data_IF_522010628132
#
_entry.id   IF_522010628132
#
_cell.length_a   1.000
_cell.length_b   1.000
_cell.length_c   1.000
_cell.angle_alpha   90.00
_cell.angle_beta   90.00
_cell.angle_gamma   90.00
#
_symmetry.space_group_name_H-M   'P 1'
#
loop_
_entity.id
_entity.type
_entity.pdbx_description
1 polymer ?
#
# COMPACT_ATOMS: atom_id res chain seq x y z
N UNK A 1 12.14 6.34 5.10
CA UNK A 1 11.37 6.68 3.73
C UNK A 1 11.97 5.98 2.07
N UNK A 2 13.20 5.74 2.17
CA UNK A 2 13.85 4.64 1.02
C UNK A 2 13.02 3.33 0.81
N UNK A 3 13.23 2.78 1.69
CA UNK A 3 12.82 1.01 1.73
C UNK A 3 11.21 1.23 1.29
N UNK A 4 10.00 2.08 2.20
CA UNK A 4 9.16 2.10 1.81
C UNK A 4 8.24 2.49 0.23
N UNK A 5 9.22 3.72 -0.34
CA UNK A 5 9.18 4.07 -1.28
C UNK A 5 9.87 2.65 -2.59
N UNK A 6 10.46 2.04 -2.31
CA UNK A 6 11.04 1.09 -3.43
C UNK A 6 9.98 -0.17 -3.16
N UNK A 7 8.91 0.11 -2.61
CA UNK A 7 7.65 -0.70 -2.87
C UNK A 7 7.05 -0.45 -3.07
N UNK A 8 5.89 0.88 -2.84
CA UNK A 8 5.28 1.64 -3.75
C UNK A 8 5.25 2.33 -4.45
N UNK A 9 6.90 2.44 -5.09
CA UNK A 9 7.09 3.15 -6.56
C UNK A 9 7.15 1.94 -7.61
N UNK A 10 7.37 0.78 -7.59
CA UNK A 10 7.06 -0.75 -8.40
C UNK A 10 5.84 -0.45 -9.07
N UNK A 11 6.41 -0.65 -10.57
CA UNK A 11 5.13 -0.48 -11.12
C UNK A 11 4.17 -1.30 -11.33
N UNK A 12 4.03 -2.94 -10.91
CA UNK A 12 3.55 -3.81 -10.66
C UNK A 12 2.66 -3.40 -9.41
N UNK A 13 3.11 -2.50 -7.94
CA UNK A 13 2.19 -2.49 -7.11
C UNK A 13 1.34 -1.34 -7.36
N UNK A 14 1.66 -0.10 -8.60
CA UNK A 14 0.88 0.86 -8.77
C UNK A 14 0.18 0.39 -9.49
N UNK A 15 0.21 -0.05 -10.87
CA UNK A 15 -0.97 -0.96 -11.21
C UNK A 15 -2.04 -2.24 -10.91
N UNK A 16 -1.89 -2.29 -9.21
CA UNK A 16 -2.46 -2.87 -8.94
C UNK A 16 -3.04 -2.20 -7.80
N UNK A 17 -1.98 -1.73 -7.11
CA UNK A 17 -3.10 -0.47 -5.82
C UNK A 17 -2.39 1.12 -6.04
N UNK A 18 -3.34 1.99 -7.00
CA UNK A 18 -2.66 2.89 -7.21
C UNK A 18 -2.33 4.31 -5.88
N UNK A 19 -3.28 4.12 -4.85
CA UNK A 19 -2.72 4.87 -3.90
C UNK A 19 -2.94 4.12 -2.66
N UNK A 20 -2.50 4.34 -1.49
CA UNK A 20 -2.15 4.21 -0.03
C UNK A 20 -3.14 4.95 0.30
N UNK A 21 -4.36 4.61 0.94
CA UNK A 21 -5.35 5.32 1.92
C UNK A 21 -5.06 5.00 3.38
N UNK A 22 -6.07 6.22 3.58
CA UNK A 22 -6.41 5.84 5.37
C UNK A 22 -6.51 6.96 5.78
N UNK A 23 -7.36 6.58 6.84
CA UNK A 23 -8.28 8.01 8.02
C UNK A 23 -6.99 8.42 7.91
N UNK A 24 -6.21 10.20 8.10
CA UNK A 24 -5.81 11.18 7.59
C UNK A 24 -5.83 12.75 9.05
N UNK A 25 -4.70 12.39 9.58
CA UNK A 25 -5.04 13.79 10.49
C UNK A 25 -4.59 14.93 9.51
N UNK A 26 -5.24 15.97 9.95
CA UNK A 26 -5.22 17.41 9.38
C UNK A 26 -4.52 18.44 9.52
N UNK A 27 -3.50 17.74 10.78
CA UNK A 27 -2.24 17.92 11.01
C UNK A 27 -0.93 17.66 10.80
N UNK A 28 0.25 17.87 10.51
CA UNK A 28 1.75 16.87 11.06
C UNK A 28 1.23 16.12 12.69
N UNK A 29 2.13 15.06 12.79
CA UNK A 29 1.98 14.54 13.79
C UNK A 29 3.16 15.07 14.93
N UNK A 30 2.97 15.28 15.86
CA UNK A 30 3.61 15.98 16.88
C UNK A 30 5.34 15.14 16.76
N UNK A 31 5.87 15.87 17.03
CA UNK A 31 7.48 15.24 16.42
C UNK A 31 7.92 15.16 15.09
N UNK A 32 7.29 15.60 13.99
CA UNK A 32 7.45 15.62 12.47
C UNK A 32 6.79 17.31 12.12
N UNK A 33 8.35 17.63 11.40
CA UNK A 33 8.29 18.59 10.52
C UNK A 33 7.13 18.40 9.49
N UNK A 34 6.41 19.72 8.96
CA UNK A 34 5.61 19.86 7.99
C UNK A 34 6.36 19.31 6.61
N UNK A 35 7.36 19.68 6.70
CA UNK A 35 8.57 19.51 4.90
C UNK A 35 9.34 18.25 5.25
N UNK A 36 9.07 17.40 5.87
CA UNK A 36 9.21 15.52 6.32
C UNK A 36 9.20 15.50 5.01
N UNK A 37 9.82 14.46 4.19
CA UNK A 37 9.14 13.90 2.83
C UNK A 37 8.43 12.66 3.20
N UNK A 38 8.42 12.52 3.91
CA UNK A 38 7.25 11.92 4.66
C UNK A 38 5.73 12.06 5.30
N UNK A 39 5.05 12.86 5.50
CA UNK A 39 4.70 13.56 6.42
C UNK A 39 3.67 12.74 6.09
N UNK A 40 3.00 13.19 4.71
CA UNK A 40 1.65 12.50 3.26
C UNK A 40 1.45 10.96 4.84
N UNK A 41 2.28 10.37 4.42
CA UNK A 41 2.42 9.32 5.06
C UNK A 41 2.36 8.50 6.69
N UNK A 42 2.94 9.77 7.33
CA UNK A 42 2.83 9.78 8.38
C UNK A 42 1.30 10.71 8.77
N UNK A 43 0.82 11.23 8.11
CA UNK A 43 -0.29 11.53 8.78
C UNK A 43 -1.07 10.69 8.72
N UNK A 44 -1.06 9.34 8.24
CA UNK A 44 -2.05 8.31 7.39
C UNK A 44 -2.21 7.61 9.48
N UNK A 45 -3.34 7.33 9.91
CA UNK A 45 -3.78 6.33 10.86
C UNK A 45 -3.65 4.90 10.79
N UNK A 46 -3.95 4.87 9.26
CA UNK A 46 -4.40 3.65 8.84
C UNK A 46 -3.56 3.01 7.00
N UNK A 47 -2.93 2.53 7.15
CA UNK A 47 -2.42 1.52 5.12
C UNK A 47 -3.11 1.26 5.15
N UNK A 48 -4.03 1.32 3.68
CA UNK A 48 -4.97 1.07 3.30
C UNK A 48 -4.33 1.14 1.39
N UNK A 49 -4.54 -0.70 0.84
CA UNK A 49 -4.76 -0.31 -0.16
C UNK A 49 -5.62 -1.53 -0.90
N UNK A 50 -5.98 -0.88 -2.03
CA UNK A 50 -6.95 -1.73 -2.71
C UNK A 50 -6.87 -2.18 -4.43
N UNK A 51 -7.45 -3.39 -4.69
CA UNK A 51 -7.51 -3.73 -5.99
C UNK A 51 -9.03 -4.24 -6.21
N UNK A 52 -9.46 -3.27 -7.39
CA UNK A 52 -10.84 -4.35 -8.18
C UNK A 52 -10.92 -5.16 -8.93
N UNK A 53 -11.75 -6.22 -8.43
CA UNK A 53 -11.21 -7.61 -9.07
C UNK A 53 -13.01 -7.99 -9.61
N UNK A 54 -13.07 -7.58 -11.53
CA UNK A 54 -14.44 -7.57 -12.28
C UNK A 54 -15.29 -9.27 -11.49
N UNK A 55 -16.27 -9.64 -11.85
CA UNK A 55 -16.68 -10.98 -11.82
C UNK A 55 -16.32 -12.20 -12.83
N UNK A 56 -16.20 -11.08 -14.08
CA UNK A 56 -15.62 -12.07 -15.11
C UNK A 56 -14.10 -12.27 -15.09
N UNK A 57 -13.35 -11.94 -14.50
CA UNK A 57 -12.09 -11.96 -13.87
C UNK A 57 -12.17 -13.59 -12.53
N UNK A 58 -12.40 -12.71 -11.73
CA UNK A 58 -13.09 -13.96 -10.43
C UNK A 58 -13.71 -15.13 -10.63
N UNK A 59 -14.17 -15.34 -11.85
CA UNK A 59 -15.17 -16.24 -12.27
C UNK A 59 -14.29 -17.40 -13.50
N UNK A 60 -13.17 -16.17 -14.01
CA UNK A 60 -12.42 -17.05 -15.04
C UNK A 60 -11.42 -17.91 -14.79
N UNK A 61 -11.21 -18.50 -15.83
CA UNK A 61 -10.22 -19.65 -15.58
C UNK A 61 -8.77 -19.20 -14.76
N UNK A 62 -8.37 -18.40 -14.72
CA UNK A 62 -7.20 -17.49 -14.76
C UNK A 62 -7.19 -17.10 -12.97
N UNK A 63 -8.58 -17.01 -12.32
CA UNK A 63 -9.12 -15.97 -11.45
C UNK A 63 -7.49 -16.37 -10.24
N UNK A 64 -7.51 -18.13 -9.61
CA UNK A 64 -6.63 -18.09 -8.38
C UNK A 64 -5.44 -17.77 -9.38
N UNK A 65 -4.81 -17.33 -10.68
CA UNK A 65 -3.82 -17.35 -10.98
C UNK A 65 -3.13 -15.48 -10.50
N UNK A 66 -4.44 -14.97 -11.14
CA UNK A 66 -4.35 -13.69 -10.84
C UNK A 66 -4.44 -13.36 -9.36
N UNK A 67 -5.27 -13.76 -8.64
CA UNK A 67 -5.43 -13.21 -7.45
C UNK A 67 -4.07 -13.63 -6.52
N UNK A 68 -3.57 -14.95 -6.79
CA UNK A 68 -2.08 -14.99 -6.21
C UNK A 68 -0.66 -14.04 -6.48
N UNK A 69 -1.01 -13.77 -7.85
CA UNK A 69 -0.31 -12.18 -8.21
C UNK A 69 -0.67 -11.32 -7.40
N UNK A 70 -1.88 -10.72 -7.44
CA UNK A 70 -1.71 -9.38 -6.59
C UNK A 70 -1.28 -9.69 -5.01
N UNK A 71 -1.60 -10.93 -3.90
CA UNK A 71 -1.10 -11.32 -2.91
C UNK A 71 0.96 -11.26 -2.85
N UNK A 72 0.73 -12.07 -4.49
CA UNK A 72 2.57 -11.77 -4.31
C UNK A 72 2.97 -10.24 -4.58
N UNK A 73 2.48 -9.40 -5.13
CA UNK A 73 2.40 -8.24 -5.34
C UNK A 73 2.76 -7.12 -3.60
N UNK A 74 1.26 -7.32 -3.11
CA UNK A 74 1.30 -6.72 -2.02
C UNK A 74 2.30 -6.96 -0.90
N UNK A 75 2.50 -8.16 -0.79
CA UNK A 75 3.35 -9.11 0.41
C UNK A 75 4.61 -7.91 0.89
N UNK A 76 5.27 -7.44 0.05
CA UNK A 76 6.14 -6.66 0.47
C UNK A 76 5.52 -5.48 1.69
N UNK A 77 4.85 -4.60 0.80
CA UNK A 77 4.29 -3.85 1.80
C UNK A 77 3.33 -4.55 2.91
N UNK A 78 2.94 -5.19 3.04
CA UNK A 78 2.28 -6.00 3.96
C UNK A 78 3.74 -6.00 5.05
N UNK A 79 4.99 -6.94 4.92
CA UNK A 79 6.18 -6.91 5.46
C UNK A 79 6.53 -5.75 5.81
N UNK A 80 6.80 -4.93 5.22
CA UNK A 80 7.37 -3.43 5.80
C UNK A 80 6.35 -3.24 6.81
N UNK A 81 5.66 -2.99 6.66
CA UNK A 81 4.54 -2.44 7.93
C UNK A 81 4.59 -3.17 9.60
N UNK A 82 4.79 -4.58 9.13
CA UNK A 82 4.71 -5.24 10.36
C UNK A 82 6.13 -5.01 11.11
N UNK A 83 7.05 -4.82 10.68
CA UNK A 83 8.47 -4.56 10.98
C UNK A 83 8.11 -3.50 12.29
N UNK A 84 6.94 -2.35 12.59
CA UNK A 84 6.72 -1.36 13.32
C UNK A 84 6.15 -2.33 15.00
N UNK A 85 5.79 -3.70 14.73
CA UNK A 85 5.44 -5.03 15.50
C UNK A 85 6.31 -5.39 16.34
N UNK A 86 7.72 -5.85 15.28
CA UNK A 86 8.14 -6.42 16.12
C UNK A 86 9.52 -5.73 16.70
#
# INVERSE_FOLDING_TARGET
>A
MKAFKKIIDQKAFKELYPAVEGESLKKAPQGYDVDNPAIEFLRLKSFTVGHEVKDTDFTGKNAVKDIVHSFKVIKPFIDFLNRALD
#
